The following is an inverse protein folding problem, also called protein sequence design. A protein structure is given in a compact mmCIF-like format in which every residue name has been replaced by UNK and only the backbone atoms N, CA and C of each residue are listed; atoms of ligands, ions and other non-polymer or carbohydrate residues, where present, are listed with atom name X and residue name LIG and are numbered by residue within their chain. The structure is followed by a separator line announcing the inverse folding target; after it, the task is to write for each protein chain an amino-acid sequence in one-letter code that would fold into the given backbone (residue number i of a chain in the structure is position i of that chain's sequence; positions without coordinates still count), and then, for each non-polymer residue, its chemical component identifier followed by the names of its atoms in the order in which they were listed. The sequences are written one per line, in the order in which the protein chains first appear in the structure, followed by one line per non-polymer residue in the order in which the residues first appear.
data_IF_170038230309
#
_entry.id   IF_170038230309
#
_cell.length_a   1.000
_cell.length_b   1.000
_cell.length_c   1.000
_cell.angle_alpha   90.00
_cell.angle_beta   90.00
_cell.angle_gamma   90.00
#
_symmetry.space_group_name_H-M   'P 1'
#
loop_
_entity.id
_entity.type
_entity.pdbx_description
1 polymer ?
#
# COMPACT_ATOMS: atom_id res chain seq x y z
N UNK A 1 19.56 -16.69 -2.74
CA UNK A 1 18.71 -16.16 -2.82
C UNK A 1 18.74 -14.87 -2.03
N UNK A 2 18.50 -14.01 -2.01
CA UNK A 2 19.10 -12.46 -1.59
C UNK A 2 17.25 -12.34 -1.10
N UNK A 3 17.31 -11.95 0.69
CA UNK A 3 15.96 -11.62 1.25
C UNK A 3 15.60 -10.21 0.66
N UNK A 4 15.15 -9.84 -0.13
CA UNK A 4 14.52 -8.50 -0.09
C UNK A 4 13.81 -7.73 1.49
N UNK A 5 15.19 -6.90 1.75
CA UNK A 5 14.54 -6.01 3.51
C UNK A 5 13.49 -4.85 2.93
N UNK A 6 12.78 -5.23 2.49
CA UNK A 6 11.75 -4.34 2.21
C UNK A 6 11.08 -3.55 3.93
N UNK A 7 12.13 -2.61 4.30
CA UNK A 7 12.46 -1.66 5.88
C UNK A 7 11.88 -0.79 5.04
N UNK A 8 11.05 0.01 5.62
CA UNK A 8 10.47 1.11 5.62
C UNK A 8 11.23 2.45 6.35
N UNK A 9 11.69 3.20 6.14
CA UNK A 9 12.13 4.37 7.17
C UNK A 9 11.10 5.61 7.27
N UNK A 10 11.08 5.79 8.26
CA UNK A 10 10.12 7.11 8.01
C UNK A 10 10.46 8.02 9.59
N UNK A 11 10.37 9.20 9.46
CA UNK A 11 10.91 10.24 10.29
C UNK A 11 9.55 10.20 11.37
N UNK A 12 9.84 9.91 12.78
CA UNK A 12 9.09 9.73 14.27
C UNK A 12 8.76 11.41 14.49
N UNK A 13 8.14 12.22 15.02
CA UNK A 13 8.10 13.35 15.97
C UNK A 13 7.48 12.83 17.10
N UNK A 14 8.18 12.97 17.93
CA UNK A 14 7.94 13.01 19.70
C UNK A 14 8.60 13.84 20.74
N UNK A 15 8.15 14.16 21.20
CA UNK A 15 8.33 15.15 22.22
C UNK A 15 9.84 14.08 23.07
N UNK A 16 10.53 15.69 23.75
CA UNK A 16 11.86 14.77 24.65
C UNK A 16 11.63 13.73 25.97
N UNK A 17 10.45 14.16 27.02
CA UNK A 17 10.53 13.71 27.78
C UNK A 17 9.82 11.79 26.88
N UNK A 18 9.22 11.90 26.14
CA UNK A 18 8.35 10.40 25.28
C UNK A 18 10.17 9.75 25.30
N UNK A 19 10.81 10.60 24.51
CA UNK A 19 12.40 9.75 24.10
C UNK A 19 12.76 9.50 25.49
N UNK A 20 12.55 10.04 26.39
CA UNK A 20 14.12 10.00 27.34
C UNK A 20 13.29 8.47 27.83
N UNK A 21 12.01 8.62 28.21
CA UNK A 21 11.26 7.13 28.97
C UNK A 21 11.07 6.37 28.07
N UNK A 22 11.63 6.16 27.00
CA UNK A 22 11.53 5.48 26.06
C UNK A 22 13.48 4.51 25.61
N UNK A 23 14.05 5.69 25.84
CA UNK A 23 15.18 4.87 26.00
C UNK A 23 15.83 4.15 27.33
N UNK A 24 15.51 4.84 28.40
CA UNK A 24 14.94 4.03 30.12
C UNK A 24 14.78 2.49 29.81
N UNK A 25 13.55 2.68 29.42
CA UNK A 25 12.72 1.49 29.15
C UNK A 25 13.64 0.55 27.93
N UNK A 26 13.73 1.08 26.95
CA UNK A 26 15.01 0.30 25.96
C UNK A 26 16.22 -0.29 26.74
N UNK A 27 16.87 0.12 27.76
CA UNK A 27 17.95 0.10 28.51
C UNK A 27 17.55 -0.94 29.56
N UNK A 28 16.70 -0.73 30.13
CA UNK A 28 15.77 -1.77 31.21
C UNK A 28 15.45 -3.26 30.88
N UNK A 29 15.49 -3.17 28.98
CA UNK A 29 15.35 -4.63 28.81
C UNK A 29 16.48 -4.76 27.98
N UNK A 30 17.85 -4.51 27.94
CA UNK A 30 18.87 -4.09 27.31
C UNK A 30 18.32 -4.57 25.57
N UNK A 31 17.79 -3.54 24.96
CA UNK A 31 17.29 -3.64 23.50
C UNK A 31 17.95 -2.15 23.22
N UNK A 32 17.85 -2.29 21.56
CA UNK A 32 17.79 -0.75 21.22
C UNK A 32 16.59 0.11 20.95
N UNK A 33 16.66 1.35 21.04
CA UNK A 33 15.71 1.87 20.97
C UNK A 33 14.75 1.87 19.47
N UNK A 34 14.73 1.73 18.70
CA UNK A 34 14.28 0.70 17.58
C UNK A 34 13.63 -0.67 17.77
N UNK A 35 14.51 -1.37 18.61
CA UNK A 35 14.20 -2.76 18.58
C UNK A 35 12.79 -2.65 19.79
N UNK A 36 12.70 -1.31 20.60
CA UNK A 36 11.19 -1.32 21.54
C UNK A 36 10.39 -0.96 20.75
N UNK A 37 11.03 0.41 20.32
CA UNK A 37 9.73 1.12 18.94
C UNK A 37 8.80 -0.44 18.81
N UNK A 38 9.78 -1.06 17.75
CA UNK A 38 9.27 -2.38 16.85
C UNK A 38 8.48 -3.19 17.66
N UNK A 39 8.91 -3.18 19.07
CA UNK A 39 8.37 -4.34 19.78
C UNK A 39 6.98 -3.69 20.97
N UNK A 40 6.55 -2.61 20.68
CA UNK A 40 5.42 -1.68 21.08
C UNK A 40 4.84 -1.81 19.87
N UNK A 41 4.81 -1.30 19.10
CA UNK A 41 3.92 -1.09 17.75
C UNK A 41 3.65 -2.50 16.89
N UNK A 42 4.19 -3.87 17.06
CA UNK A 42 3.81 -5.00 17.32
C UNK A 42 3.14 -5.57 18.20
N UNK A 43 3.45 -5.37 19.36
CA UNK A 43 2.49 -5.45 20.33
C UNK A 43 1.03 -5.15 20.62
N UNK A 44 1.31 -3.68 20.39
CA UNK A 44 -0.41 -2.47 20.30
C UNK A 44 -1.04 -3.04 19.24
N UNK A 45 -0.46 -3.37 18.03
CA UNK A 45 -1.01 -4.00 16.94
C UNK A 45 -1.86 -5.14 17.00
N UNK A 46 -1.23 -6.56 17.82
CA UNK A 46 -1.46 -7.89 17.83
C UNK A 46 -2.56 -6.88 19.49
N UNK A 47 -2.83 -6.81 20.26
CA UNK A 47 -3.92 -6.09 20.85
C UNK A 47 -4.86 -5.96 20.39
N UNK A 48 -4.80 -4.61 19.58
CA UNK A 48 -5.75 -4.04 18.47
C UNK A 48 -6.28 -5.01 17.28
N UNK A 49 -5.88 -6.15 17.42
CA UNK A 49 -6.58 -7.01 16.67
C UNK A 49 -5.67 -6.96 14.88
N UNK A 50 -5.34 -5.78 14.76
CA UNK A 50 -4.99 -5.49 13.56
C UNK A 50 -4.12 -5.65 13.02
N UNK A 51 -3.34 -6.86 13.24
CA UNK A 51 -2.15 -7.49 13.21
C UNK A 51 -2.57 -8.79 12.08
N UNK A 52 -2.86 -8.16 10.70
CA UNK A 52 -3.42 -9.47 10.03
C UNK A 52 -3.06 -10.72 10.11
N UNK A 53 -3.72 -11.66 10.72
CA UNK A 53 -2.52 -12.89 10.25
C UNK A 53 -2.77 -13.45 9.25
N UNK A 54 -0.96 -13.94 9.26
CA UNK A 54 -0.52 -13.79 7.51
C UNK A 54 -1.28 -15.07 6.95
N UNK A 55 -1.40 -14.90 6.08
CA UNK A 55 -2.93 -16.06 5.14
C UNK A 55 -1.71 -16.52 4.83
N UNK A 56 -1.70 -18.19 5.23
CA UNK A 56 -0.88 -18.93 4.07
C UNK A 56 -0.76 -18.41 2.55
N UNK A 57 0.62 -18.18 2.46
CA UNK A 57 0.97 -18.12 1.02
C UNK A 57 0.42 -18.87 0.02
N UNK A 58 -0.62 -18.34 -0.60
CA UNK A 58 -1.51 -18.72 -1.72
C UNK A 58 -0.59 -18.42 -2.97
N UNK A 59 0.12 -18.60 -4.21
CA UNK A 59 0.66 -18.68 -4.94
C UNK A 59 0.42 -16.89 -5.66
N UNK A 60 1.30 -16.25 -5.26
CA UNK A 60 0.93 -15.12 -5.54
C UNK A 60 1.21 -14.63 -7.47
N UNK A 61 -0.27 -14.91 -7.94
CA UNK A 61 -0.67 -14.75 -9.29
C UNK A 61 -1.08 -13.08 -9.43
N UNK A 62 -0.76 -12.65 -10.24
CA UNK A 62 -1.54 -11.28 -11.23
C UNK A 62 -0.74 -9.86 -10.67
N UNK A 63 0.45 -9.83 -11.23
CA UNK A 63 0.62 -9.34 -12.60
C UNK A 63 -0.05 -7.91 -12.59
N UNK A 64 0.38 -7.42 -12.54
CA UNK A 64 0.13 -5.54 -12.94
C UNK A 64 0.11 -5.36 -14.29
N UNK A 65 -0.65 -5.80 -14.97
CA UNK A 65 -1.38 -4.84 -16.23
C UNK A 65 -2.34 -5.70 -16.73
N UNK A 66 -3.81 -5.69 -16.38
CA UNK A 66 -4.94 -6.08 -17.49
C UNK A 66 -5.74 -5.06 -17.48
N UNK A 67 -5.40 -4.56 -18.18
CA UNK A 67 -6.65 -3.79 -18.96
C UNK A 67 -7.99 -4.76 -19.58
N UNK A 68 -9.04 -3.96 -19.27
CA UNK A 68 -10.09 -4.93 -19.75
C UNK A 68 -10.57 -5.12 -20.81
N UNK A 69 -9.95 -5.71 -21.69
CA UNK A 69 -10.73 -6.47 -23.26
C UNK A 69 -11.78 -6.79 -22.99
N UNK A 70 -12.93 -6.16 -22.80
CA UNK A 70 -14.12 -6.81 -23.27
C UNK A 70 -14.50 -6.77 -24.74
N UNK A 71 -14.00 -8.01 -25.02
CA UNK A 71 -14.89 -8.40 -26.54
C UNK A 71 -16.69 -8.38 -26.21
N UNK A 72 -17.03 -6.95 -26.38
CA UNK A 72 -18.38 -6.66 -26.90
C UNK A 72 -18.43 -6.79 -28.21
N UNK A 73 -18.67 -7.27 -29.21
CA UNK A 73 -19.48 -7.32 -30.38
C UNK A 73 -19.30 -6.15 -31.87
N UNK A 74 -18.67 -6.25 -32.42
CA UNK A 74 -18.95 -5.88 -33.58
C UNK A 74 -20.56 -4.89 -33.52
N UNK A 75 -20.39 -3.73 -33.90
CA UNK A 75 -20.80 -3.04 -34.22
C UNK A 75 -20.99 -1.41 -34.38
N UNK A 76 -20.01 -0.61 -35.66
CA UNK A 76 -20.18 0.27 -36.14
C UNK A 76 -21.35 1.35 -36.35
N UNK A 77 -21.84 2.11 -35.47
CA UNK A 77 -23.30 3.01 -35.34
C UNK A 77 -23.05 3.20 -37.02
N UNK A 78 -24.15 3.80 -38.10
CA UNK A 78 -23.88 4.18 -38.65
C UNK A 78 -23.79 5.28 -39.20
N UNK A 79 -22.99 6.15 -39.88
CA UNK A 79 -22.85 7.73 -39.98
C UNK A 79 -24.05 7.90 -40.96
N UNK A 80 -24.05 9.09 -40.13
CA UNK A 80 -25.46 9.98 -41.33
C UNK A 80 -24.77 10.95 -42.35
N UNK A 81 -25.79 10.48 -43.59
CA UNK A 81 -24.93 11.33 -44.75
C UNK A 81 -24.95 12.75 -44.38
N UNK A 82 -23.87 13.58 -44.45
CA UNK A 82 -23.58 14.84 -45.03
C UNK A 82 -24.73 15.54 -45.41
N UNK A 83 -25.36 16.24 -45.18
CA UNK A 83 -26.24 17.08 -45.39
C UNK A 83 -25.47 18.35 -46.40
N UNK A 84 -25.06 18.11 -47.53
CA UNK A 84 -25.16 19.27 -48.38
C UNK A 84 -25.66 20.10 -48.68
N UNK A 85 -25.91 21.42 -47.91
CA UNK A 85 -26.52 22.72 -47.87
C UNK A 85 -26.03 23.59 -48.74
N UNK A 86 -25.96 23.58 -50.27
CA UNK A 86 -25.61 24.66 -50.88
C UNK A 86 -26.09 26.09 -50.04
N UNK A 87 -24.76 26.98 -49.57
CA UNK A 87 -24.80 28.76 -49.42
C UNK A 87 -25.40 29.47 -50.77
N UNK A 88 -26.95 29.54 -50.88
CA UNK A 88 -27.82 30.34 -51.25
C UNK A 88 -27.86 31.56 -49.94
N UNK A 89 -26.47 32.61 -50.41
CA UNK A 89 -26.57 34.10 -50.20
C UNK A 89 -25.33 34.74 -50.65
#
# INVERSE_FOLDING_TARGET
MAKENNNKSFVLRIDAATMEALEGWAADEFRSINGQLQWIIADALRRSGRLKKPRPAGPESGDSTGLPSGDAASAKPPVPPRSDYPDDI
#
